data_IF_978388830873
#
_entry.id   IF_978388830873
#
_cell.length_a   1.000
_cell.length_b   1.000
_cell.length_c   1.000
_cell.angle_alpha   90.00
_cell.angle_beta   90.00
_cell.angle_gamma   90.00
#
_symmetry.space_group_name_H-M   'P 1'
#
loop_
_entity.id
_entity.type
_entity.pdbx_description
1 polymer ?
#
# COMPACT_ATOMS: atom_id res chain seq x y z
N UNK A 1 -5.97 19.22 14.46
CA UNK A 1 -5.51 19.66 13.25
C UNK A 1 -6.83 18.59 12.48
N UNK A 2 -7.10 18.88 11.09
CA UNK A 2 -7.67 18.24 9.94
C UNK A 2 -6.59 17.39 9.26
N UNK A 3 -7.40 15.83 9.50
CA UNK A 3 -6.51 15.01 9.09
C UNK A 3 -6.08 15.26 7.36
N UNK A 4 -4.82 15.44 6.84
CA UNK A 4 -4.35 16.03 5.86
C UNK A 4 -3.22 15.33 5.16
N UNK A 5 -2.45 14.22 5.44
CA UNK A 5 -1.48 13.74 5.25
C UNK A 5 -1.69 12.35 5.08
N UNK A 6 -1.41 11.49 4.03
CA UNK A 6 -1.77 9.76 3.68
C UNK A 6 -0.22 9.45 3.38
N UNK A 7 0.06 8.62 4.70
CA UNK A 7 1.54 7.33 4.75
C UNK A 7 0.58 6.23 4.01
N UNK A 8 1.44 5.89 3.24
CA UNK A 8 1.24 4.04 2.83
C UNK A 8 2.09 3.80 2.78
N UNK A 9 2.11 2.36 3.60
CA UNK A 9 3.12 1.26 3.75
C UNK A 9 2.52 0.07 3.00
N UNK A 10 2.93 0.01 1.68
CA UNK A 10 2.62 -1.01 0.45
C UNK A 10 3.24 -2.72 1.22
N UNK A 11 2.75 -3.52 1.14
CA UNK A 11 2.51 -4.68 1.18
C UNK A 11 3.38 -5.48 0.14
N UNK A 12 4.34 -6.57 0.62
CA UNK A 12 5.10 -7.59 -0.23
C UNK A 12 5.24 -8.83 0.30
N UNK A 13 4.42 -9.05 1.36
CA UNK A 13 4.63 -10.38 2.21
C UNK A 13 3.45 -10.87 3.64
N UNK A 14 3.39 -11.60 3.80
CA UNK A 14 2.03 -12.34 4.84
C UNK A 14 2.63 -12.51 5.99
N UNK A 15 2.26 -11.54 7.22
CA UNK A 15 2.75 -12.70 8.35
C UNK A 15 2.02 -13.26 9.31
N UNK A 16 2.06 -14.82 9.31
CA UNK A 16 1.07 -15.41 9.50
C UNK A 16 0.66 -15.86 11.19
N UNK A 17 1.26 -14.73 11.65
CA UNK A 17 1.53 -15.04 13.17
C UNK A 17 2.36 -15.70 13.81
N UNK A 18 3.27 -15.85 14.93
CA UNK A 18 4.11 -16.88 15.70
C UNK A 18 4.56 -16.02 16.82
N UNK A 19 4.91 -16.78 17.62
CA UNK A 19 5.69 -16.57 19.27
C UNK A 19 6.87 -15.61 18.76
N UNK A 20 7.56 -15.44 17.76
CA UNK A 20 8.74 -14.84 17.44
C UNK A 20 8.39 -13.67 16.89
N UNK A 21 7.18 -12.84 16.95
CA UNK A 21 6.31 -11.67 16.36
C UNK A 21 6.89 -11.18 15.41
N UNK A 22 6.86 -12.03 14.29
CA UNK A 22 7.64 -11.74 12.87
C UNK A 22 9.19 -11.61 12.98
N UNK A 23 10.06 -11.99 14.45
CA UNK A 23 11.37 -11.98 13.97
C UNK A 23 12.15 -13.61 13.16
N UNK A 24 10.96 -14.57 13.30
CA UNK A 24 11.53 -15.74 12.65
C UNK A 24 10.14 -15.72 11.14
N UNK A 25 11.28 -15.77 9.95
CA UNK A 25 11.34 -16.20 8.24
C UNK A 25 9.72 -17.04 8.85
N UNK A 26 9.81 -18.26 9.00
CA UNK A 26 9.43 -19.22 9.18
C UNK A 26 7.53 -19.14 9.14
N UNK A 27 7.49 -17.54 10.62
CA UNK A 27 6.43 -17.08 10.70
C UNK A 27 5.38 -16.54 9.27
N UNK A 28 6.45 -16.27 8.31
CA UNK A 28 6.27 -15.56 7.05
C UNK A 28 5.96 -16.37 5.83
N UNK A 29 4.53 -15.62 4.81
CA UNK A 29 4.56 -16.81 3.32
C UNK A 29 5.09 -15.55 2.57
N UNK A 30 6.01 -15.81 2.02
CA UNK A 30 7.15 -15.05 1.06
C UNK A 30 6.93 -15.66 -0.13
N UNK A 31 7.46 -15.13 -1.51
CA UNK A 31 7.92 -15.79 -2.27
C UNK A 31 9.55 -16.32 -2.14
N UNK A 32 9.90 -17.33 -3.06
CA UNK A 32 11.30 -17.37 -2.55
C UNK A 32 12.69 -16.80 -3.26
N UNK A 33 12.77 -15.60 -4.05
CA UNK A 33 13.38 -14.70 -4.47
C UNK A 33 13.63 -13.65 -3.09
N UNK A 34 12.40 -13.22 -2.36
CA UNK A 34 12.57 -12.41 -1.17
C UNK A 34 12.67 -13.28 0.29
N UNK A 35 13.35 -14.52 0.35
CA UNK A 35 13.98 -14.98 1.28
C UNK A 35 15.10 -14.16 1.94
N UNK A 36 14.96 -13.68 3.49
CA UNK A 36 16.14 -13.21 4.01
C UNK A 36 15.99 -11.57 3.84
N UNK A 37 14.28 -11.11 3.67
CA UNK A 37 13.52 -9.52 3.45
C UNK A 37 12.69 -9.34 4.50
N UNK A 38 12.55 -10.75 5.29
CA UNK A 38 11.08 -10.25 6.58
C UNK A 38 12.14 -9.20 7.67
N UNK A 39 13.28 -8.64 7.43
CA UNK A 39 13.38 -7.70 8.60
C UNK A 39 12.96 -6.29 7.93
N UNK A 40 13.31 -6.54 6.60
CA UNK A 40 12.78 -4.91 5.77
C UNK A 40 11.49 -4.73 5.43
N UNK A 41 10.70 -5.96 5.57
CA UNK A 41 9.12 -5.76 6.30
C UNK A 41 8.89 -4.84 7.35
N UNK A 42 9.67 -5.42 8.40
CA UNK A 42 9.16 -5.01 9.72
C UNK A 42 9.93 -3.43 9.79
N UNK A 43 10.85 -3.42 8.73
CA UNK A 43 11.49 -1.30 9.01
C UNK A 43 10.17 -0.50 7.88
N UNK A 44 9.54 -1.44 7.27
CA UNK A 44 8.63 -0.63 6.59
C UNK A 44 7.69 -0.23 7.46
N UNK A 45 7.19 -1.27 8.04
CA UNK A 45 5.71 -1.02 9.30
C UNK A 45 6.42 -0.05 10.31
N UNK A 46 7.53 -0.23 10.96
CA UNK A 46 8.08 0.82 11.54
C UNK A 46 8.56 2.59 11.01
N UNK A 47 8.66 2.01 9.87
CA UNK A 47 8.84 3.67 9.54
C UNK A 47 7.26 4.01 8.80
N UNK A 48 6.45 3.75 8.74
CA UNK A 48 4.62 4.03 8.60
C UNK A 48 4.57 4.67 10.22
N UNK A 49 4.82 3.76 10.86
CA UNK A 49 4.07 3.48 12.64
C UNK A 49 4.67 5.29 12.98
N UNK A 50 6.18 5.05 12.41
CA UNK A 50 6.99 6.53 13.34
C UNK A 50 6.41 7.68 12.37
N UNK A 51 5.91 7.76 10.98
CA UNK A 51 5.61 8.93 10.59
C UNK A 51 3.91 9.02 11.26
N UNK A 52 3.15 8.15 11.52
CA UNK A 52 2.15 8.41 11.84
C UNK A 52 2.11 9.36 13.44
N UNK A 53 3.14 9.20 13.92
CA UNK A 53 3.13 9.24 15.83
C UNK A 53 4.12 10.64 15.59
N UNK A 54 4.71 11.23 14.33
CA UNK A 54 5.77 12.37 14.14
C UNK A 54 4.78 13.59 13.28
N UNK A 55 3.31 12.87 12.83
CA UNK A 55 2.29 14.06 12.49
C UNK A 55 1.28 13.68 13.28
N UNK A 56 0.79 14.87 13.87
CA UNK A 56 -0.82 14.39 14.50
C UNK A 56 -2.07 14.66 13.17
N UNK A 57 -1.65 15.04 12.02
CA UNK A 57 -2.58 15.43 10.42
C UNK A 57 -2.31 13.82 9.57
N UNK A 58 -1.44 12.79 10.26
CA UNK A 58 -1.55 11.76 9.53
C UNK A 58 -2.19 10.69 9.52
N UNK A 59 -2.46 10.33 8.71
CA UNK A 59 -3.39 8.63 8.76
C UNK A 59 -1.88 7.69 7.71
N UNK A 60 -2.21 6.76 8.91
CA UNK A 60 -1.74 5.49 8.26
C UNK A 60 -2.50 4.42 7.15
N UNK A 61 -1.91 4.09 6.04
CA UNK A 61 -2.63 3.24 5.35
C UNK A 61 -1.88 1.80 5.43
N UNK A 62 -1.88 0.57 5.62
CA UNK A 62 -1.44 -0.38 5.41
C UNK A 62 -2.07 -1.08 3.85
N UNK A 63 -1.30 -1.44 3.02
CA UNK A 63 -2.08 -1.32 1.51
C UNK A 63 -1.38 -3.01 1.13
N UNK A 64 -2.20 -3.44 0.61
CA UNK A 64 -2.03 -4.91 -0.12
C UNK A 64 -3.53 -5.88 0.70
N UNK A 65 -3.84 -6.57 -0.64
CA UNK A 65 -4.94 -7.53 -0.58
C UNK A 65 -4.11 -8.78 -0.34
N UNK A 66 -5.27 -9.91 -0.48
CA UNK A 66 -5.11 -11.33 -0.57
C UNK A 66 -4.45 -12.09 -1.52
N UNK A 67 -2.98 -11.52 -2.05
CA UNK A 67 -2.68 -12.07 -2.96
C UNK A 67 -2.13 -13.49 -3.14
N UNK A 68 -2.47 -14.94 -2.37
CA UNK A 68 -1.55 -15.87 -1.82
C UNK A 68 -3.56 -17.08 -1.67
N UNK A 69 -2.74 -18.04 -2.14
CA UNK A 69 -4.06 -19.07 -2.07
C UNK A 69 -3.93 -19.75 -1.04
N UNK A 70 -2.78 -19.18 -0.25
CA UNK A 70 -2.41 -20.24 0.82
C UNK A 70 -3.27 -20.29 2.14
N UNK A 71 -3.93 -18.28 2.29
CA UNK A 71 -4.60 -17.99 3.13
C UNK A 71 -5.32 -16.59 2.73
N UNK A 72 -6.42 -16.16 2.88
CA UNK A 72 -6.95 -15.39 3.18
C UNK A 72 -7.01 -13.40 3.75
N UNK A 73 -6.17 -13.79 4.29
CA UNK A 73 -5.29 -12.73 4.97
C UNK A 73 -4.35 -12.02 4.35
N UNK A 74 -4.80 -10.52 4.02
CA UNK A 74 -4.37 -9.97 3.22
C UNK A 74 -3.05 -9.05 3.86
N UNK A 75 -2.26 -8.70 2.86
CA UNK A 75 -0.86 -7.83 3.28
C UNK A 75 -0.77 -7.07 4.27
N UNK A 76 -2.02 -6.39 4.11
CA UNK A 76 -2.40 -4.76 5.18
C UNK A 76 -2.58 -5.32 6.08
N UNK A 77 -3.69 -6.34 6.69
CA UNK A 77 -4.24 -7.04 7.72
C UNK A 77 -2.89 -7.70 8.57
N UNK A 78 -2.04 -8.24 7.51
CA UNK A 78 -0.76 -9.15 8.30
C UNK A 78 -0.20 -7.88 8.84
N UNK A 79 0.43 -7.18 8.01
CA UNK A 79 1.19 -5.53 8.55
C UNK A 79 1.11 -4.89 9.84
N UNK A 80 -0.70 -4.82 9.71
CA UNK A 80 -0.83 -4.10 11.29
C UNK A 80 -1.33 -5.37 12.02
N UNK A 81 -1.66 -6.54 12.20
CA UNK A 81 -1.21 -7.23 13.24
C UNK A 81 -0.01 -7.65 13.34
N UNK A 82 1.06 -7.66 13.22
CA UNK A 82 2.57 -7.67 13.20
C UNK A 82 3.12 -6.44 13.84
N UNK A 83 2.29 -5.09 13.60
CA UNK A 83 2.65 -3.69 13.90
C UNK A 83 1.68 -3.93 16.40
N UNK A 84 0.76 -4.58 16.08
CA UNK A 84 0.06 -4.97 17.02
C UNK A 84 0.77 -5.58 17.93
N UNK A 85 1.24 -6.70 17.02
CA UNK A 85 2.06 -8.12 18.33
C UNK A 85 3.05 -7.50 18.54
N UNK A 86 3.58 -6.65 18.32
CA UNK A 86 5.02 -5.68 18.68
C UNK A 86 4.79 -4.40 19.18
N UNK A 87 3.71 -4.26 19.95
CA UNK A 87 3.06 -3.00 20.74
C UNK A 87 3.70 -1.84 20.14
N UNK A 88 3.57 -1.94 18.55
CA UNK A 88 3.81 -0.74 17.47
C UNK A 88 5.17 -0.18 17.43
N UNK A 89 5.81 -1.33 17.98
CA UNK A 89 7.62 -1.04 18.44
C UNK A 89 7.82 0.00 19.39
N UNK A 90 6.76 0.24 20.16
CA UNK A 90 7.25 1.39 20.88
C UNK A 90 7.25 2.37 20.31
N UNK A 91 6.45 2.86 19.55
CA UNK A 91 6.88 4.34 18.10
C UNK A 91 5.40 4.82 18.90
N UNK A 92 4.48 4.42 18.72
CA UNK A 92 3.09 5.30 19.23
C UNK A 92 2.89 5.39 20.90
N UNK A 93 2.12 6.46 21.05
CA UNK A 93 2.46 6.52 22.88
C UNK A 93 1.08 5.71 23.30
N UNK A 94 1.52 4.90 24.85
CA UNK A 94 0.72 3.96 25.22
C UNK A 94 -0.65 4.92 25.65
N UNK A 95 -1.17 6.10 25.24
CA UNK A 95 -2.42 6.42 25.85
C UNK A 95 -3.48 6.50 23.79
N UNK A 96 -2.65 6.85 23.18
CA UNK A 96 -3.62 6.16 21.82
C UNK A 96 -3.98 4.71 21.93
N UNK A 97 -3.31 3.94 22.98
CA UNK A 97 -3.85 2.17 22.27
C UNK A 97 -5.33 2.01 23.54
N UNK A 98 -5.67 2.82 23.98
CA UNK A 98 -6.81 2.30 24.69
C UNK A 98 -7.94 3.07 24.58
N UNK A 99 -8.86 2.82 23.35
CA UNK A 99 -10.20 2.71 22.95
C UNK A 99 -10.77 1.52 22.45
N UNK A 100 -10.38 0.20 23.29
CA UNK A 100 -11.29 -0.64 23.21
C UNK A 100 -12.70 0.12 23.87
N UNK A 101 -13.80 0.38 23.12
CA UNK A 101 -14.61 1.26 23.88
C UNK A 101 -15.88 -0.18 23.43
N UNK A 102 -15.83 -1.20 24.53
CA UNK A 102 -17.19 -1.91 24.48
C UNK A 102 -18.31 -0.67 24.67
N UNK A 103 -19.52 -1.05 24.56
CA UNK A 103 -20.44 -0.31 24.42
C UNK A 103 -21.10 0.73 25.18
N UNK A 104 -21.03 1.95 23.75
CA UNK A 104 -22.33 2.60 24.55
C UNK A 104 -22.56 3.86 23.13
N UNK A 105 -24.03 3.48 22.33
CA UNK A 105 -24.21 4.30 21.19
C UNK A 105 -23.30 6.13 20.98
N UNK A 106 -23.12 6.73 19.99
CA UNK A 106 -22.58 7.49 19.40
C UNK A 106 -21.58 8.04 19.66
N UNK A 107 -20.60 8.08 18.82
CA UNK A 107 -19.53 8.68 18.65
C UNK A 107 -17.95 8.97 19.55
N UNK A 108 -17.42 8.51 18.60
CA UNK A 108 -15.48 8.72 18.32
C UNK A 108 -14.62 7.46 18.66
N UNK A 109 -13.76 7.09 17.99
CA UNK A 109 -12.86 6.05 18.24
C UNK A 109 -11.36 6.59 18.36
N UNK A 110 -10.77 6.43 19.58
CA UNK A 110 -9.41 6.56 19.16
C UNK A 110 -8.09 6.32 18.93
N UNK A 111 -8.63 5.52 17.69
CA UNK A 111 -7.81 4.54 16.89
C UNK A 111 -7.86 4.65 15.66
N UNK A 112 -9.12 5.75 15.24
CA UNK A 112 -9.03 6.76 13.88
C UNK A 112 -8.08 6.79 12.84
N UNK A 113 -6.44 6.69 13.20
CA UNK A 113 -5.67 7.44 12.13
C UNK A 113 -4.90 5.73 11.66
N UNK A 114 -5.39 4.86 11.85
CA UNK A 114 -4.62 3.64 10.93
C UNK A 114 -5.69 3.15 10.25
N UNK A 115 -5.91 2.87 9.16
CA UNK A 115 -6.65 1.92 8.14
C UNK A 115 -5.77 1.05 7.06
N UNK A 116 -7.08 0.11 6.61
CA UNK A 116 -6.72 -1.14 6.00
C UNK A 116 -6.64 -1.28 4.73
N UNK A 117 -5.86 -1.00 3.45
CA UNK A 117 -7.00 -1.49 1.97
C UNK A 117 -6.70 -2.81 1.33
N UNK A 118 -7.20 -3.52 1.86
CA UNK A 118 -7.08 -5.23 1.78
C UNK A 118 -7.46 -5.39 0.26
N UNK A 119 -7.83 -4.27 -0.91
CA UNK A 119 -7.83 -5.10 -1.93
C UNK A 119 -6.83 -4.53 -3.39
N UNK A 120 -5.93 -4.32 -2.80
CA UNK A 120 -4.41 -3.78 -3.65
C UNK A 120 -3.92 -5.03 -3.98
N UNK A 121 -4.31 -5.47 -5.82
CA UNK A 121 -3.29 -6.12 -6.30
C UNK A 121 -2.27 -6.18 -6.77
N UNK A 122 -1.94 -4.70 -6.62
CA UNK A 122 -0.65 -4.35 -7.48
C UNK A 122 -0.28 -3.03 -6.97
N UNK A 123 0.83 -2.73 -6.91
CA UNK A 123 1.26 -1.48 -6.52
C UNK A 123 0.60 0.28 -7.17
N UNK A 124 0.21 0.00 -8.24
CA UNK A 124 -0.25 1.22 -8.79
C UNK A 124 -1.91 1.31 -7.79
N UNK A 125 -2.63 0.26 -7.54
CA UNK A 125 -3.52 0.02 -6.45
C UNK A 125 -3.38 0.24 -5.03
N UNK A 126 -2.06 0.01 -4.63
CA UNK A 126 -1.59 0.21 -3.23
C UNK A 126 -1.66 1.96 -3.04
N UNK A 127 -1.96 2.67 -3.75
CA UNK A 127 -1.70 4.57 -3.81
C UNK A 127 -3.33 4.54 -4.09
N UNK A 128 -3.80 4.04 -5.09
CA UNK A 128 -5.27 4.70 -5.60
C UNK A 128 -6.29 4.21 -4.35
N UNK A 129 -6.50 3.45 -4.13
CA UNK A 129 -7.10 2.82 -3.01
C UNK A 129 -7.00 3.38 -1.90
N UNK A 130 -5.79 3.24 -1.89
CA UNK A 130 -5.32 3.94 -0.67
C UNK A 130 -5.78 5.76 -0.10
N UNK A 131 -6.16 6.32 -1.39
CA UNK A 131 -6.47 7.51 -1.51
C UNK A 131 -7.74 7.77 -1.29
N UNK A 132 -8.72 6.62 -2.49
CA UNK A 132 -9.88 6.43 -1.95
C UNK A 132 -10.73 6.21 -0.74
N UNK A 133 -9.78 5.63 0.23
CA UNK A 133 -10.02 4.73 1.38
C UNK A 133 -9.78 5.80 2.04
N UNK A 134 -8.76 6.73 2.36
CA UNK A 134 -8.61 7.64 3.10
C UNK A 134 -9.88 9.32 2.77
N UNK A 135 -10.46 9.81 1.56
CA UNK A 135 -11.62 10.20 1.30
C UNK A 135 -13.04 9.93 1.88
N UNK A 136 -13.28 7.80 1.72
CA UNK A 136 -14.39 7.25 2.39
C UNK A 136 -14.17 7.84 3.87
N UNK A 137 -12.96 7.49 4.38
CA UNK A 137 -13.15 8.13 6.04
C UNK A 137 -13.25 9.15 6.64
N UNK A 138 -13.00 10.10 5.66
CA UNK A 138 -12.17 11.52 6.54
C UNK A 138 -13.63 12.25 5.30
N UNK A 139 -14.01 12.18 4.19
CA UNK A 139 -14.96 12.95 3.22
C UNK A 139 -13.75 14.37 3.12
N UNK A 140 -12.92 13.63 2.24
CA UNK A 140 -11.46 14.85 2.50
C UNK A 140 -10.21 14.43 1.66
N UNK A 141 -9.58 14.88 0.93
CA UNK A 141 -8.37 14.55 -0.12
C UNK A 141 -7.35 15.04 0.60
N UNK A 142 -6.55 13.91 0.81
CA UNK A 142 -4.86 14.18 1.36
C UNK A 142 -4.34 15.73 0.91
N UNK A 143 -4.12 16.33 1.37
CA UNK A 143 -2.76 17.20 0.66
C UNK A 143 -1.46 16.67 0.39
N UNK A 144 -0.97 16.30 1.23
CA UNK A 144 0.15 15.25 1.30
C UNK A 144 0.32 14.03 1.28
N UNK A 145 0.98 13.05 0.30
CA UNK A 145 1.30 11.95 0.12
C UNK A 145 2.68 11.06 0.82
N UNK A 146 3.06 9.96 1.33
CA UNK A 146 4.25 9.32 1.61
C UNK A 146 4.33 8.21 1.68
N UNK A 147 4.82 7.61 0.87
CA UNK A 147 5.02 6.23 0.66
C UNK A 147 6.07 5.63 0.82
N UNK A 148 5.94 4.35 1.81
CA UNK A 148 6.75 3.74 2.27
C UNK A 148 6.88 2.50 1.51
N UNK A 149 8.29 1.54 0.88
CA UNK A 149 8.50 0.77 0.24
C UNK A 149 9.89 0.42 -0.15
N UNK A 150 10.06 -0.51 -0.76
CA UNK A 150 11.44 -1.02 -1.25
C UNK A 150 11.95 0.22 -2.12
N UNK A 151 12.80 1.02 -1.58
CA UNK A 151 13.53 2.35 -2.03
C UNK A 151 13.83 1.98 -4.01
N UNK A 152 14.05 0.83 -4.21
CA UNK A 152 14.57 0.46 -5.91
C UNK A 152 12.78 0.48 -6.84
N UNK A 153 11.52 0.82 -5.96
CA UNK A 153 10.49 1.46 -6.18
C UNK A 153 10.16 2.47 -6.81
N UNK A 154 10.89 3.31 -5.84
CA UNK A 154 10.99 5.28 -5.72
C UNK A 154 10.81 5.48 -7.45
N UNK A 155 10.32 5.16 -8.36
CA UNK A 155 10.06 5.86 -9.88
C UNK A 155 9.11 5.38 -10.11
N UNK A 156 9.11 4.24 -10.28
CA UNK A 156 7.78 3.59 -10.60
C UNK A 156 6.57 4.11 -9.75
N UNK A 157 6.74 4.22 -8.19
CA UNK A 157 5.89 4.70 -7.17
C UNK A 157 5.44 6.00 -7.25
N UNK A 158 6.20 6.73 -8.14
CA UNK A 158 6.04 8.34 -7.52
C UNK A 158 6.34 9.00 -9.12
N UNK A 159 7.36 8.77 -9.79
CA UNK A 159 7.07 9.25 -11.03
C UNK A 159 6.07 8.57 -12.30
N UNK A 160 6.07 7.16 -12.07
CA UNK A 160 5.16 6.04 -12.65
C UNK A 160 3.65 6.47 -12.06
N UNK A 161 2.70 5.99 -11.21
CA UNK A 161 1.81 5.65 -10.52
C UNK A 161 1.29 7.09 -10.16
N UNK A 162 1.85 7.96 -9.14
CA UNK A 162 1.25 8.63 -8.95
C UNK A 162 0.89 10.15 -9.76
N UNK A 163 2.03 10.32 -10.50
CA UNK A 163 1.88 11.18 -12.11
C UNK A 163 0.69 10.32 -12.41
N UNK A 164 0.57 9.53 -12.98
CA UNK A 164 -0.72 8.44 -13.61
C UNK A 164 -2.01 9.17 -12.74
N UNK A 165 -1.62 8.86 -11.59
CA UNK A 165 -3.00 8.88 -10.35
C UNK A 165 -3.45 10.28 -10.54
N UNK A 166 -2.64 11.65 -11.05
CA UNK A 166 -2.52 12.65 -11.28
C UNK A 166 -2.61 13.13 -9.64
N UNK A 167 -1.56 12.56 -8.49
CA UNK A 167 -1.72 13.43 -7.81
C UNK A 167 0.00 14.22 -7.64
N UNK A 168 -0.12 15.86 -7.39
CA UNK A 168 0.63 16.45 -7.76
C UNK A 168 2.14 15.92 -6.78
N UNK A 169 3.61 15.73 -7.42
CA UNK A 169 4.86 15.12 -7.11
C UNK A 169 5.68 15.70 -6.25
N UNK A 170 5.14 17.19 -6.20
CA UNK A 170 5.92 18.31 -5.31
C UNK A 170 5.09 17.79 -3.86
N UNK A 171 3.98 16.99 -3.73
CA UNK A 171 3.78 16.70 -2.57
C UNK A 171 3.61 15.25 -1.69
N UNK A 172 4.09 14.59 -2.30
CA UNK A 172 4.68 13.29 -2.62
C UNK A 172 6.48 13.26 -2.19
N UNK A 173 5.96 12.57 -0.80
CA UNK A 173 7.22 12.25 0.14
C UNK A 173 7.71 10.31 -0.06
N UNK A 174 8.77 9.58 0.21
CA UNK A 174 8.97 8.42 -0.23
C UNK A 174 9.90 8.25 0.64
N UNK A 175 9.52 7.18 1.67
CA UNK A 175 10.86 6.45 2.82
C UNK A 175 11.00 5.09 1.74
N UNK A 176 12.52 5.05 1.14
CA UNK A 176 12.64 3.89 0.40
C UNK A 176 13.66 2.91 1.84
N UNK A 177 13.26 1.49 1.64
CA UNK A 177 14.33 0.57 2.58
C UNK A 177 13.98 -0.40 2.13
N UNK A 178 15.60 -0.85 1.66
CA UNK A 178 15.72 -1.99 0.82
C UNK A 178 15.98 -3.13 2.01
N UNK A 179 15.99 -4.70 1.30
CA UNK A 179 16.91 -5.41 2.07
C UNK A 179 18.27 -5.25 2.16
N UNK A 180 19.36 -5.99 2.45
CA UNK A 180 20.47 -5.60 2.70
C UNK A 180 20.96 -6.11 0.90
N UNK A 181 22.32 -5.72 0.42
CA UNK A 181 23.04 -6.00 -1.01
C UNK A 181 21.99 -5.63 -2.07
N UNK A 182 21.01 -4.56 -1.80
CA UNK A 182 20.34 -4.25 -2.67
C UNK A 182 19.91 -2.67 -2.94
N UNK A 183 20.59 -2.38 -4.03
CA UNK A 183 21.00 -0.73 -3.68
C UNK A 183 19.51 -0.04 -4.53
N UNK A 184 19.82 1.34 -4.49
CA UNK A 184 18.41 2.02 -4.95
C UNK A 184 18.07 1.92 -6.26
N UNK A 185 18.54 1.24 -7.38
CA UNK A 185 18.41 0.75 -8.79
C UNK A 185 18.16 -0.22 -8.43
N UNK A 186 18.08 -1.14 -7.93
CA UNK A 186 17.90 -2.53 -7.61
C UNK A 186 19.05 -3.63 -8.16
N UNK A 187 20.14 -3.18 -8.28
CA UNK A 187 21.36 -3.69 -8.46
C UNK A 187 21.46 -4.81 -7.31
N UNK A 188 22.36 -5.59 -7.71
CA UNK A 188 22.83 -7.20 -6.29
C UNK A 188 24.08 -6.37 -6.29
N UNK A 189 24.46 -6.32 -4.89
CA UNK A 189 26.05 -5.97 -4.44
C UNK A 189 25.94 -7.13 -3.84
N UNK A 190 27.33 -7.82 -4.79
CA UNK A 190 28.50 -8.99 -4.15
C UNK A 190 27.62 -9.86 -4.29
N UNK A 191 26.70 -10.09 -5.00
CA UNK A 191 25.43 -11.35 -5.15
C UNK A 191 26.17 -11.75 -6.77
N UNK A 192 25.40 -13.04 -7.23
CA UNK A 192 25.23 -13.56 -8.47
C UNK A 192 24.68 -13.06 -9.14
N UNK A 193 25.10 -12.46 -10.60
CA UNK A 193 23.64 -11.93 -11.66
C UNK A 193 23.33 -13.26 -12.08
N UNK A 194 23.59 -14.24 -11.77
CA UNK A 194 22.56 -15.50 -11.99
C UNK A 194 21.95 -15.95 -10.70
N UNK A 195 20.12 -16.17 -10.75
CA UNK A 195 19.94 -16.87 -9.54
C UNK A 195 18.30 -15.84 -9.38
N UNK A 196 17.44 -17.03 -8.74
CA UNK A 196 16.07 -16.04 -8.98
C UNK A 196 15.97 -14.33 -8.54
N UNK A 197 16.90 -13.60 -7.69
CA UNK A 197 16.43 -12.52 -6.89
C UNK A 197 17.07 -11.75 -8.24
N UNK A 198 18.15 -11.86 -9.02
CA UNK A 198 18.53 -11.40 -10.50
C UNK A 198 17.21 -11.07 -11.83
N UNK A 199 16.57 -12.63 -11.38
CA UNK A 199 15.78 -12.62 -12.35
C UNK A 199 14.18 -11.53 -11.82
N UNK A 200 13.99 -11.43 -10.77
CA UNK A 200 13.08 -10.56 -10.15
C UNK A 200 13.49 -9.37 -10.14
N UNK A 201 14.75 -9.04 -10.19
CA UNK A 201 15.40 -7.62 -10.17
C UNK A 201 15.34 -7.13 -11.78
N UNK A 202 15.29 -8.58 -13.14
CA UNK A 202 14.91 -7.73 -14.15
C UNK A 202 13.23 -7.64 -14.02
N UNK A 203 12.92 -8.34 -13.62
CA UNK A 203 11.35 -8.27 -13.52
C UNK A 203 10.53 -6.83 -13.06
N UNK A 204 10.94 -6.50 -12.17
CA UNK A 204 11.20 -5.22 -11.80
C UNK A 204 11.71 -4.22 -12.62
N UNK A 205 12.69 -3.98 -13.44
CA UNK A 205 12.98 -3.13 -14.56
C UNK A 205 11.74 -3.21 -15.47
N UNK A 206 11.26 -4.51 -16.39
CA UNK A 206 10.56 -4.57 -17.01
C UNK A 206 9.07 -3.81 -16.62
N UNK A 207 8.40 -4.16 -15.45
CA UNK A 207 7.23 -3.47 -15.03
C UNK A 207 7.33 -2.16 -14.95
N UNK A 208 8.58 -1.54 -15.05
CA UNK A 208 8.54 0.26 -15.74
C UNK A 208 8.24 0.46 -16.50
N UNK A 209 8.70 -0.22 -17.65
CA UNK A 209 8.24 -0.20 -19.10
C UNK A 209 6.85 -0.61 -19.61
N UNK A 210 6.64 -1.69 -18.94
CA UNK A 210 4.66 -2.24 -19.11
C UNK A 210 3.64 -0.58 -18.05
N UNK A 211 3.97 0.07 -16.85
CA UNK A 211 3.51 0.87 -16.55
C UNK A 211 3.46 1.95 -17.16
N UNK A 212 4.74 2.22 -17.93
CA UNK A 212 4.86 3.34 -18.74
C UNK A 212 4.15 3.56 -19.71
N UNK A 213 4.03 2.25 -20.57
CA UNK A 213 2.87 2.14 -21.77
C UNK A 213 1.31 1.80 -21.02
N UNK A 214 1.19 1.50 -19.98
CA UNK A 214 -0.45 1.67 -19.44
C UNK A 214 0.01 2.12 -18.01
N UNK A 215 -0.05 3.37 -18.72
CA UNK A 215 0.11 4.25 -16.93
C UNK A 215 -1.03 3.50 -15.52
N UNK A 216 -2.35 3.17 -15.85
CA UNK A 216 -3.24 2.57 -15.13
C UNK A 216 -3.70 1.15 -14.69
N UNK A 217 -2.65 0.43 -15.89
CA UNK A 217 -2.90 -1.19 -15.66
C UNK A 217 -4.46 -1.78 -16.42
N UNK A 218 -4.53 -1.24 -17.02
CA UNK A 218 -6.08 -1.48 -17.69
C UNK A 218 -5.85 -2.29 -18.68
N UNK A 219 -4.74 -2.88 -19.75
CA UNK A 219 -4.09 -3.32 -20.65
C UNK A 219 -4.08 -4.98 -20.46
N UNK A 220 -4.21 -5.56 -21.36
CA UNK A 220 -3.99 -7.06 -20.71
C UNK A 220 -3.15 -7.48 -20.24
N UNK A 221 -1.88 -7.51 -20.43
CA UNK A 221 -1.18 -7.60 -19.48
C UNK A 221 -0.97 -7.43 -18.21
N UNK A 222 -1.22 -6.34 -17.47
CA UNK A 222 -1.16 -5.76 -16.54
C UNK A 222 -2.69 -6.27 -15.57
N UNK A 223 -3.65 -6.24 -16.73
CA UNK A 223 -5.11 -6.36 -15.70
C UNK A 223 -5.00 -8.12 -15.78
N UNK A 224 -3.89 -9.02 -16.57
CA UNK A 224 -4.20 -10.17 -16.66
C UNK A 224 -3.40 -10.74 -15.40
N UNK A 225 -2.19 -9.46 -15.09
CA UNK A 225 -1.30 -9.95 -13.59
C UNK A 225 -2.43 -9.61 -12.55
N UNK A 226 -2.97 -8.98 -12.69
CA UNK A 226 -4.03 -8.58 -11.18
C UNK A 226 -5.05 -9.25 -11.10
N UNK A 227 -5.69 -10.21 -12.26
CA UNK A 227 -6.79 -11.31 -12.17
C UNK A 227 -5.79 -11.98 -11.47
N UNK A 228 -4.73 -12.59 -11.80
CA UNK A 228 -3.83 -14.20 -11.59
C UNK A 228 -3.83 -14.07 -9.94
N UNK A 229 -3.43 -12.78 -9.03
CA UNK A 229 -3.39 -12.54 -7.98
C UNK A 229 -4.93 -12.58 -6.89
N UNK A 230 -5.81 -12.42 -8.17
CA UNK A 230 -6.90 -12.44 -7.31
C UNK A 230 -7.59 -13.49 -6.71
N UNK A 231 -7.10 -14.58 -6.32
CA UNK A 231 -7.44 -15.99 -5.66
C UNK A 231 -8.73 -15.85 -5.18
N UNK A 232 -9.32 -14.59 -4.42
CA UNK A 232 -10.23 -14.62 -3.58
C UNK A 232 -11.64 -13.61 -3.83
N UNK A 233 -11.17 -13.31 -4.74
CA UNK A 233 -12.56 -12.63 -5.99
C UNK A 233 -12.65 -11.06 -5.32
N UNK A 234 -11.95 -10.92 -4.79
CA UNK A 234 -11.99 -9.34 -4.10
C UNK A 234 -12.12 -8.44 -5.14
N UNK A 235 -13.21 -7.68 -4.81
CA UNK A 235 -14.06 -7.17 -5.59
C UNK A 235 -13.30 -5.52 -6.16
N UNK A 236 -12.84 -5.23 -7.19
CA UNK A 236 -11.89 -4.14 -7.68
C UNK A 236 -12.90 -3.03 -8.38
N UNK A 237 -13.96 -2.72 -7.48
CA UNK A 237 -14.14 -0.84 -7.81
C UNK A 237 -13.74 -0.11 -6.98
N UNK A 238 -13.62 1.21 -7.63
CA UNK A 238 -12.87 2.44 -6.93
C UNK A 238 -13.99 2.56 -5.70
N UNK A 239 -15.27 2.89 -5.99
CA UNK A 239 -16.48 3.08 -5.19
C UNK A 239 -17.44 1.88 -5.03
N UNK A 240 -17.98 2.43 -3.70
CA UNK A 240 -18.90 0.79 -3.08
C UNK A 240 -20.03 1.40 -4.06
N UNK A 241 -20.34 2.19 -4.52
CA UNK A 241 -21.52 2.72 -5.23
C UNK A 241 -21.84 3.84 -5.89
N UNK A 242 -22.74 4.33 -7.08
CA UNK A 242 -22.88 5.21 -7.82
C UNK A 242 -22.92 7.10 -7.10
N UNK A 243 -23.75 6.85 -5.60
CA UNK A 243 -23.85 8.13 -4.12
C UNK A 243 -22.07 8.75 -3.98
N UNK A 244 -21.50 8.02 -3.76
CA UNK A 244 -20.00 7.36 -2.94
C UNK A 244 -19.21 8.20 -4.32
N UNK A 245 -19.54 7.04 -5.57
CA UNK A 245 -18.27 7.99 -6.41
C UNK A 245 -18.99 9.81 -7.01
N UNK A 246 -20.10 9.86 -6.69
CA UNK A 246 -20.27 11.35 -7.05
C UNK A 246 -19.75 12.37 -6.29
N UNK A 247 -20.21 12.03 -4.88
CA UNK A 247 -20.09 12.38 -3.87
C UNK A 247 -18.08 12.65 -3.82
N UNK A 248 -17.55 11.95 -4.40
CA UNK A 248 -15.82 11.87 -4.23
C UNK A 248 -15.28 13.19 -5.45
N UNK A 249 -16.21 13.27 -6.39
CA UNK A 249 -15.98 14.14 -7.32
C UNK A 249 -14.70 13.53 -8.48
N UNK A 250 -14.64 12.27 -8.36
CA UNK A 250 -13.57 11.60 -8.71
C UNK A 250 -14.45 11.18 -10.25
N UNK A 251 -13.94 11.13 -11.63
CA UNK A 251 -14.83 10.93 -12.79
C UNK A 251 -13.55 9.32 -12.94
N UNK A 252 -14.54 7.79 -13.06
CA UNK A 252 -13.68 6.84 -13.46
C UNK A 252 -14.96 6.47 -14.19
N UNK A 253 -14.82 5.22 -15.45
CA UNK A 253 -15.03 4.66 -16.68
C UNK A 253 -15.09 2.81 -15.33
N UNK A 254 -16.21 2.18 -15.87
CA UNK A 254 -16.30 0.97 -15.80
C UNK A 254 -15.98 0.20 -16.74
N UNK A 255 -14.70 -0.82 -16.74
CA UNK A 255 -14.15 -1.41 -17.57
C UNK A 255 -15.23 -2.72 -17.86
N UNK A 256 -14.91 -3.71 -18.97
CA UNK A 256 -14.82 -4.78 -19.60
C UNK A 256 -15.38 -5.88 -18.09
N UNK A 257 -14.61 -5.70 -17.52
CA UNK A 257 -14.71 -6.99 -16.34
C UNK A 257 -15.56 -6.74 -15.25
N UNK A 258 -16.19 -5.05 -14.96
CA UNK A 258 -16.82 -4.78 -14.12
C UNK A 258 -15.95 -3.86 -13.29
N UNK A 259 -14.70 -3.77 -13.03
CA UNK A 259 -13.84 -3.16 -12.33
C UNK A 259 -13.70 -1.71 -13.03
N UNK A 260 -13.51 -1.15 -12.34
CA UNK A 260 -13.69 0.74 -12.29
C UNK A 260 -11.80 1.37 -12.68
N UNK A 261 -12.05 2.19 -13.48
CA UNK A 261 -10.66 2.72 -13.49
C UNK A 261 -10.60 4.34 -13.99
N UNK A 262 -9.61 5.08 -13.70
CA UNK A 262 -9.88 6.87 -13.98
C UNK A 262 -10.06 6.92 -15.05
N UNK A 263 -10.66 7.70 -16.06
CA UNK A 263 -10.60 8.65 -16.90
C UNK A 263 -9.93 9.33 -17.04
N UNK A 264 -9.15 9.09 -18.39
CA UNK A 264 -7.68 9.85 -18.75
C UNK A 264 -8.64 11.25 -18.76
N UNK A 265 -7.29 12.13 -18.27
CA UNK A 265 -8.05 13.75 -18.03
C UNK A 265 -9.36 14.39 -17.18
N UNK A 266 -9.97 13.19 -16.68
CA UNK A 266 -11.37 13.38 -15.87
C UNK A 266 -10.57 14.06 -14.50
N UNK A 267 -11.63 14.67 -13.70
CA UNK A 267 -11.77 15.53 -12.75
C UNK A 267 -11.03 14.58 -11.29
N UNK A 268 -9.75 14.80 -10.51
CA UNK A 268 -9.18 14.62 -9.53
C UNK A 268 -8.76 15.77 -8.21
N UNK A 269 -10.10 15.60 -7.79
CA UNK A 269 -10.07 16.21 -6.36
C UNK A 269 -9.07 17.14 -5.73
N UNK A 270 -8.06 15.84 -6.01
CA UNK A 270 -6.80 15.91 -5.12
C UNK A 270 -5.75 16.69 -5.91
N UNK A 271 -5.81 16.64 -7.11
CA UNK A 271 -4.99 17.82 -8.06
C UNK A 271 -5.08 19.25 -7.75
N UNK A 272 -6.24 19.32 -7.03
CA UNK A 272 -6.53 21.11 -6.94
C UNK A 272 -5.58 21.53 -5.40
N UNK A 273 -5.40 23.11 -5.83
CA UNK A 273 -4.69 23.77 -4.97
C UNK A 273 -5.39 23.82 -3.31
#
# INVERSE_FOLDING_TARGET
MPLSHLVIVCGHAIWLGGPKNGWDEAEWLIEGYKQGETPTFIEHIKAGVKLLSEDESAVLVFSGGPTRKETVLSEAQSYHNLAVANSYFGLLPTTTTITTTTNNGNNQLPTTRILLEERALDSYHNILYSLILFWRHHAAWPRRLTIVSHAFKRTRLVDGHCAAIGFPLDRVGFVGINPPGVDTSGGLEGLSAAGEKAEAMRGVQLAMGQWAEDPHGVGEELAGKRRRRNCWGVHQRLFLDAAERDRSGVDVRVLADGSEALVEGGRRPWARE
#
